data_IF_937840534039
#
_entry.id   IF_937840534039
#
_cell.length_a   1.000
_cell.length_b   1.000
_cell.length_c   1.000
_cell.angle_alpha   90.00
_cell.angle_beta   90.00
_cell.angle_gamma   90.00
#
_symmetry.space_group_name_H-M   'P 1'
#
loop_
_entity.id
_entity.type
_entity.pdbx_description
1 polymer ?
#
# COMPACT_ATOMS: atom_id res chain seq x y z
N UNK A 1 -2.29 39.22 24.77
CA UNK A 1 -0.85 38.80 25.50
C UNK A 1 -1.37 38.94 26.74
N UNK A 2 -1.29 38.07 27.39
CA UNK A 2 -1.17 37.82 28.86
C UNK A 2 -0.72 38.98 29.25
N UNK A 3 -1.69 39.42 30.82
CA UNK A 3 -1.01 40.34 31.54
C UNK A 3 -1.42 41.79 31.10
N UNK A 4 -1.28 41.67 29.92
CA UNK A 4 -1.71 43.28 29.32
C UNK A 4 -2.95 43.89 29.51
N UNK A 5 -4.04 43.18 29.92
CA UNK A 5 -5.34 43.95 29.69
C UNK A 5 -5.66 44.97 31.00
N UNK A 6 -6.07 45.81 30.75
CA UNK A 6 -5.43 47.39 31.70
C UNK A 6 -7.09 47.89 32.25
N UNK A 7 -8.41 46.83 31.72
CA UNK A 7 -9.53 46.84 31.94
C UNK A 7 -9.45 47.09 33.72
N UNK A 8 -10.29 48.18 34.90
CA UNK A 8 -10.12 47.91 35.72
C UNK A 8 -11.63 46.87 36.70
N UNK A 9 -12.47 46.62 35.66
CA UNK A 9 -13.18 44.86 36.18
C UNK A 9 -12.05 43.90 35.90
N UNK A 10 -12.93 43.04 37.53
CA UNK A 10 -11.96 41.75 37.82
C UNK A 10 -12.73 40.98 36.41
N UNK A 11 -13.73 40.92 35.57
CA UNK A 11 -14.45 39.94 35.39
C UNK A 11 -13.68 39.81 33.97
N UNK A 12 -13.61 41.19 33.24
CA UNK A 12 -13.20 41.72 32.35
C UNK A 12 -11.41 40.97 31.94
N UNK A 13 -10.47 41.03 33.38
CA UNK A 13 -9.13 40.82 33.27
C UNK A 13 -9.39 38.82 33.24
N UNK A 14 -10.32 38.58 34.06
CA UNK A 14 -10.41 37.25 34.13
C UNK A 14 -10.91 36.52 32.63
N UNK A 15 -11.48 37.09 32.19
CA UNK A 15 -12.42 36.71 30.67
C UNK A 15 -10.93 36.96 29.43
N UNK A 16 -10.18 38.22 29.72
CA UNK A 16 -9.28 38.41 29.08
C UNK A 16 -7.84 37.07 29.10
N UNK A 17 -7.57 36.91 30.39
CA UNK A 17 -6.50 35.92 30.69
C UNK A 17 -7.35 34.36 30.13
N UNK A 18 -8.47 34.10 30.63
CA UNK A 18 -9.12 32.65 29.78
C UNK A 18 -9.04 32.76 28.59
N UNK A 19 -9.00 34.02 27.77
CA UNK A 19 -8.98 34.17 26.37
C UNK A 19 -7.68 33.53 25.72
N UNK A 20 -6.70 34.14 26.48
CA UNK A 20 -5.17 34.01 25.84
C UNK A 20 -4.75 32.65 26.04
N UNK A 21 -4.95 31.52 27.51
CA UNK A 21 -5.00 30.70 27.43
C UNK A 21 -5.47 29.89 26.85
N UNK A 22 -6.92 29.80 26.27
CA UNK A 22 -7.21 29.18 25.22
C UNK A 22 -6.31 29.18 24.03
N UNK A 23 -6.30 30.40 23.30
CA UNK A 23 -5.30 31.00 22.25
C UNK A 23 -4.50 29.41 22.41
N UNK A 24 -3.53 29.79 23.64
CA UNK A 24 -2.51 28.81 24.06
C UNK A 24 -2.78 27.75 23.62
N UNK A 25 -3.72 27.17 23.96
CA UNK A 25 -3.81 26.04 24.21
C UNK A 25 -4.03 25.01 22.64
N UNK A 26 -4.95 25.99 21.63
CA UNK A 26 -5.37 25.77 20.48
C UNK A 26 -3.26 25.99 19.16
N UNK A 27 -3.13 26.64 19.98
CA UNK A 27 -1.58 26.84 19.20
C UNK A 27 -0.84 26.14 19.20
N UNK A 28 -0.81 25.23 20.63
CA UNK A 28 -0.21 24.22 21.18
C UNK A 28 -0.42 22.96 20.61
N UNK A 29 -1.72 23.17 20.43
CA UNK A 29 -2.22 21.95 19.59
C UNK A 29 -1.92 22.17 18.21
N UNK A 30 -1.97 23.07 17.39
CA UNK A 30 -1.75 23.10 16.25
C UNK A 30 -0.24 22.48 15.53
N UNK A 31 0.68 23.49 16.95
CA UNK A 31 1.95 23.11 16.60
C UNK A 31 2.46 21.58 16.79
N UNK A 32 1.68 20.77 17.58
CA UNK A 32 2.10 19.41 17.89
C UNK A 32 1.42 18.62 16.56
N UNK A 33 0.42 19.20 16.37
CA UNK A 33 0.11 18.13 14.64
C UNK A 33 1.36 18.57 13.51
N UNK A 34 1.63 20.13 13.68
CA UNK A 34 2.69 20.45 12.19
C UNK A 34 3.91 19.99 13.29
N UNK A 35 4.57 20.08 14.11
CA UNK A 35 6.10 19.60 14.31
C UNK A 35 6.02 18.17 14.90
N UNK A 36 5.26 17.43 15.34
CA UNK A 36 5.47 15.86 15.18
C UNK A 36 4.89 14.86 14.23
N UNK A 37 5.34 13.93 13.78
CA UNK A 37 4.79 13.24 13.21
C UNK A 37 4.05 12.40 13.94
N UNK A 38 2.71 12.44 14.06
CA UNK A 38 2.42 11.74 14.81
C UNK A 38 2.55 10.04 14.52
N UNK A 39 2.53 9.10 15.39
CA UNK A 39 2.67 7.74 15.51
C UNK A 39 1.90 6.95 14.43
N UNK A 40 0.37 7.90 14.66
CA UNK A 40 -0.48 7.31 13.47
C UNK A 40 -0.22 7.90 11.69
N UNK A 41 0.26 8.86 11.99
CA UNK A 41 1.38 9.52 10.38
C UNK A 41 1.66 8.99 9.51
N UNK A 42 3.18 8.27 10.75
CA UNK A 42 4.07 7.24 10.52
C UNK A 42 3.31 5.76 9.72
N UNK A 43 2.44 5.40 10.84
CA UNK A 43 1.84 4.18 10.27
C UNK A 43 0.94 4.29 9.29
N UNK A 44 0.49 5.50 8.78
CA UNK A 44 -0.52 5.56 7.86
C UNK A 44 0.35 5.85 6.38
N UNK A 45 1.84 6.54 6.36
CA UNK A 45 2.61 6.55 5.29
C UNK A 45 3.46 5.07 5.11
N UNK A 46 3.73 4.70 6.00
CA UNK A 46 4.16 3.17 5.67
C UNK A 46 3.02 2.19 5.37
N UNK A 47 1.74 2.23 5.72
CA UNK A 47 0.95 1.38 5.30
C UNK A 47 0.53 1.48 3.92
N UNK A 48 0.19 3.53 3.70
CA UNK A 48 0.18 3.24 2.24
C UNK A 48 1.44 2.99 1.46
N UNK A 49 2.41 3.15 1.69
CA UNK A 49 4.04 2.45 0.92
C UNK A 49 4.20 1.20 0.72
N UNK A 50 3.06 0.60 2.27
CA UNK A 50 2.93 -1.18 1.94
C UNK A 50 1.87 -1.46 1.31
N UNK A 51 0.87 -0.70 0.82
CA UNK A 51 0.01 -0.83 -0.70
C UNK A 51 0.63 -0.87 -1.89
N UNK A 52 2.54 -1.11 -1.89
CA UNK A 52 2.82 -1.35 -2.90
C UNK A 52 2.60 -3.01 -3.16
N UNK A 53 2.08 -3.30 -4.24
CA UNK A 53 2.35 -4.71 -4.58
C UNK A 53 2.75 -6.01 -3.93
N UNK A 54 2.39 -6.56 -3.17
CA UNK A 54 3.10 -7.82 -2.99
C UNK A 54 4.20 -8.05 -3.49
N UNK A 55 4.77 -8.72 -3.36
CA UNK A 55 6.50 -9.72 -4.15
C UNK A 55 5.08 -10.85 -5.24
N UNK A 56 4.43 -11.35 -4.71
CA UNK A 56 3.79 -12.65 -5.79
C UNK A 56 2.88 -11.21 -6.62
N UNK A 57 2.73 -10.29 -6.55
CA UNK A 57 1.38 -9.79 -7.06
C UNK A 57 2.34 -8.97 -7.95
N UNK A 58 3.62 -8.60 -7.79
CA UNK A 58 5.17 -8.02 -8.33
C UNK A 58 5.35 -9.27 -9.83
N UNK A 59 5.68 -10.28 -9.37
CA UNK A 59 5.97 -11.41 -10.09
C UNK A 59 4.37 -11.73 -10.86
N UNK A 60 3.68 -12.11 -10.62
CA UNK A 60 2.51 -12.09 -11.19
C UNK A 60 2.50 -11.00 -12.44
N UNK A 61 2.19 -10.18 -12.06
CA UNK A 61 2.60 -8.54 -13.09
C UNK A 61 3.44 -9.20 -14.37
N UNK A 62 4.68 -9.42 -14.09
CA UNK A 62 5.44 -9.44 -14.54
C UNK A 62 5.75 -10.93 -15.67
N UNK A 63 4.96 -12.23 -15.18
CA UNK A 63 4.38 -13.53 -15.64
C UNK A 63 3.19 -13.07 -16.79
N UNK A 64 2.55 -11.93 -16.57
CA UNK A 64 1.07 -11.63 -17.50
C UNK A 64 1.84 -11.13 -18.28
N UNK A 65 2.49 -9.66 -18.50
CA UNK A 65 3.33 -9.08 -19.19
C UNK A 65 3.83 -9.76 -20.47
N UNK A 66 4.95 -10.84 -19.57
CA UNK A 66 5.77 -11.88 -21.00
C UNK A 66 4.37 -12.73 -21.58
N UNK A 67 3.58 -13.16 -21.19
CA UNK A 67 2.32 -14.07 -21.73
C UNK A 67 2.07 -13.21 -22.34
N UNK A 68 1.62 -11.92 -22.53
CA UNK A 68 0.60 -10.83 -23.29
C UNK A 68 1.38 -10.53 -24.67
N UNK A 69 3.04 -10.58 -24.41
CA UNK A 69 4.27 -9.94 -25.32
C UNK A 69 3.82 -10.89 -26.28
N UNK A 70 3.61 -12.32 -25.86
CA UNK A 70 3.76 -13.19 -27.02
C UNK A 70 2.21 -13.94 -27.51
N UNK A 71 1.48 -13.34 -26.50
CA UNK A 71 0.17 -14.05 -27.18
C UNK A 71 0.39 -12.63 -28.33
N UNK A 72 0.54 -11.01 -28.55
CA UNK A 72 0.29 -10.38 -29.10
C UNK A 72 1.43 -10.71 -30.70
N UNK A 73 2.55 -11.30 -30.37
CA UNK A 73 3.44 -11.89 -31.64
C UNK A 73 3.00 -12.56 -32.37
N UNK A 74 2.14 -13.56 -31.47
CA UNK A 74 1.74 -15.18 -32.09
C UNK A 74 0.09 -14.68 -32.36
N UNK A 75 0.06 -13.35 -32.60
CA UNK A 75 -1.59 -13.22 -32.80
C UNK A 75 -2.51 -14.15 -32.06
N UNK A 76 -2.32 -14.87 -31.19
CA UNK A 76 -3.18 -15.87 -30.08
C UNK A 76 -3.80 -14.83 -29.06
N UNK A 77 -5.12 -15.34 -28.65
CA UNK A 77 -5.68 -15.31 -27.07
C UNK A 77 -4.76 -15.20 -25.66
N UNK A 78 -4.63 -14.08 -24.92
CA UNK A 78 -3.99 -14.40 -24.16
C UNK A 78 -4.17 -15.31 -23.02
N UNK A 79 -5.75 -15.78 -22.94
CA UNK A 79 -6.04 -16.37 -21.69
C UNK A 79 -6.36 -18.00 -22.23
N UNK A 80 -6.39 -18.14 -23.90
CA UNK A 80 -6.27 -19.43 -24.04
C UNK A 80 -4.50 -20.05 -24.20
N UNK A 81 -3.90 -18.97 -24.44
CA UNK A 81 -2.07 -19.29 -24.46
C UNK A 81 -1.78 -19.37 -22.96
N UNK A 82 -2.42 -19.06 -22.07
CA UNK A 82 -2.22 -19.20 -20.06
C UNK A 82 -2.48 -20.81 -20.21
N UNK A 83 -4.19 -20.93 -20.46
CA UNK A 83 -4.55 -21.91 -20.23
C UNK A 83 -3.54 -23.27 -20.75
N UNK A 84 -2.94 -23.14 -22.25
CA UNK A 84 -2.58 -24.24 -22.28
C UNK A 84 -1.10 -24.76 -21.86
N UNK A 85 -0.31 -23.50 -21.49
CA UNK A 85 0.56 -23.29 -20.59
C UNK A 85 0.26 -23.91 -19.95
N UNK A 86 -0.72 -23.78 -18.93
CA UNK A 86 -0.92 -24.43 -17.58
C UNK A 86 -1.32 -25.99 -17.84
N UNK A 87 -1.96 -26.31 -18.77
CA UNK A 87 -2.53 -27.29 -19.12
C UNK A 87 -1.52 -28.35 -20.11
N UNK A 88 -0.18 -27.87 -20.86
CA UNK A 88 0.71 -28.67 -21.63
C UNK A 88 1.62 -29.09 -20.08
N UNK A 89 1.96 -28.56 -19.03
CA UNK A 89 2.77 -29.08 -18.10
C UNK A 89 2.00 -30.55 -17.79
N UNK A 90 0.41 -30.60 -17.61
CA UNK A 90 0.02 -32.48 -17.14
C UNK A 90 0.13 -33.48 -18.56
N UNK A 91 0.15 -32.38 -19.71
CA UNK A 91 0.50 -33.46 -20.73
C UNK A 91 1.61 -33.79 -20.63
N UNK A 92 2.74 -32.74 -20.86
CA UNK A 92 4.56 -33.20 -20.52
C UNK A 92 4.24 -34.48 -19.39
N UNK A 93 3.87 -34.08 -18.67
CA UNK A 93 4.04 -34.91 -17.28
C UNK A 93 3.60 -36.63 -17.43
N UNK A 94 2.35 -36.39 -18.02
CA UNK A 94 1.94 -37.96 -18.50
C UNK A 94 2.55 -38.46 -19.74
N UNK A 95 2.99 -37.67 -20.88
CA UNK A 95 3.86 -38.25 -21.60
C UNK A 95 5.65 -38.68 -21.00
N UNK A 96 6.00 -38.03 -20.07
CA UNK A 96 7.07 -38.47 -19.49
C UNK A 96 6.93 -39.07 -18.99
N UNK A 97 5.61 -39.83 -17.79
CA UNK A 97 5.24 -41.32 -17.17
C UNK A 97 5.14 -42.65 -17.86
N UNK A 98 4.36 -42.18 -19.49
CA UNK A 98 4.60 -43.08 -20.79
C UNK A 98 6.27 -43.52 -21.07
N UNK A 99 7.09 -42.70 -21.27
CA UNK A 99 7.88 -42.79 -21.93
C UNK A 99 9.58 -43.56 -20.55
N UNK A 100 9.40 -43.14 -19.30
CA UNK A 100 9.69 -43.68 -17.77
C UNK A 100 8.72 -45.20 -17.85
N UNK A 101 7.78 -45.93 -18.34
CA UNK A 101 7.31 -46.87 -18.33
C UNK A 101 8.08 -48.24 -19.21
N UNK A 102 8.00 -47.08 -20.65
CA UNK A 102 8.38 -47.99 -22.13
C UNK A 102 10.21 -48.10 -21.76
N UNK A 103 10.86 -47.38 -20.82
CA UNK A 103 12.24 -47.68 -20.27
C UNK A 103 12.85 -48.70 -19.42
N UNK A 104 11.53 -49.05 -18.73
CA UNK A 104 11.49 -50.44 -17.94
C UNK A 104 10.96 -51.49 -18.20
N UNK A 105 10.99 -51.63 -19.29
CA UNK A 105 10.19 -53.17 -19.96
C UNK A 105 11.46 -53.30 -21.49
N UNK A 106 12.68 -52.17 -21.94
CA UNK A 106 13.37 -52.49 -22.79
C UNK A 106 14.47 -52.63 -21.86
#
# INVERSE_FOLDING_TARGET
KLGKCQCRDFGSQIASISLNMLQYNLLSYVKRFESYETIGGLFREITEQTVELSITEKIWGLIREIVSAIADFFSTDFDELLTNIINENKQLKAMMGVVQQLQLVA
#
